data_IF_941502452805
#
_entry.id   IF_941502452805
#
_cell.length_a   1.000
_cell.length_b   1.000
_cell.length_c   1.000
_cell.angle_alpha   90.00
_cell.angle_beta   90.00
_cell.angle_gamma   90.00
#
_symmetry.space_group_name_H-M   'P 1'
#
loop_
_entity.id
_entity.type
_entity.pdbx_description
1 polymer ?
#
# COMPACT_ATOMS: atom_id res chain seq x y z
N UNK A 1 30.57 -30.70 -12.90
CA UNK A 1 29.89 -30.16 -13.72
C UNK A 1 29.35 -28.61 -13.16
N UNK A 2 30.00 -27.80 -12.81
CA UNK A 2 29.39 -26.46 -11.92
C UNK A 2 28.86 -25.63 -12.78
N UNK A 3 27.53 -25.32 -11.36
CA UNK A 3 26.57 -24.23 -12.53
C UNK A 3 27.44 -22.89 -12.22
N UNK A 4 27.11 -22.07 -13.10
CA UNK A 4 27.87 -20.77 -13.31
C UNK A 4 26.62 -19.49 -12.46
N UNK A 5 26.33 -19.08 -11.38
CA UNK A 5 25.70 -18.60 -11.47
C UNK A 5 25.53 -17.55 -10.05
N UNK A 6 25.87 -18.19 -9.01
CA UNK A 6 26.25 -17.02 -7.51
C UNK A 6 27.44 -16.14 -7.29
N UNK A 7 26.93 -15.04 -7.73
CA UNK A 7 27.66 -14.18 -6.71
C UNK A 7 26.58 -13.38 -5.91
N UNK A 8 27.45 -12.92 -5.05
CA UNK A 8 26.35 -12.92 -3.89
C UNK A 8 25.99 -11.12 -4.35
N UNK A 9 24.37 -11.49 -4.32
CA UNK A 9 23.59 -10.35 -4.76
C UNK A 9 23.10 -9.70 -3.03
N UNK A 10 23.30 -8.61 -2.57
CA UNK A 10 23.16 -8.10 -1.11
C UNK A 10 21.82 -7.61 -0.84
N UNK A 11 20.80 -8.14 -1.44
CA UNK A 11 19.38 -8.10 -1.23
C UNK A 11 18.64 -9.17 -0.91
N UNK A 12 17.50 -9.00 -0.28
CA UNK A 12 16.16 -9.52 -0.21
C UNK A 12 16.04 -10.53 -1.41
N UNK A 13 15.81 -11.79 -1.28
CA UNK A 13 15.86 -12.65 -2.43
C UNK A 13 14.48 -13.20 -1.87
N UNK A 14 13.52 -13.41 -3.21
CA UNK A 14 11.88 -14.11 -2.92
C UNK A 14 12.89 -15.92 -3.61
N UNK A 15 12.50 -16.84 -3.01
CA UNK A 15 12.65 -18.04 -3.57
C UNK A 15 11.42 -18.50 -4.22
N UNK A 16 11.16 -18.60 -5.15
CA UNK A 16 9.68 -19.16 -5.60
C UNK A 16 9.60 -20.58 -5.80
N UNK A 17 8.95 -21.40 -5.22
CA UNK A 17 8.77 -22.70 -5.74
C UNK A 17 7.39 -23.40 -6.12
N UNK A 18 7.26 -23.86 -7.05
CA UNK A 18 6.28 -24.82 -7.70
C UNK A 18 5.16 -25.30 -6.86
N UNK A 19 4.35 -25.08 -7.11
CA UNK A 19 3.45 -25.41 -5.77
C UNK A 19 1.98 -26.22 -6.40
N UNK A 20 2.11 -26.25 -8.21
CA UNK A 20 0.76 -26.79 -8.76
C UNK A 20 -0.02 -25.58 -9.13
N UNK A 21 -1.36 -25.75 -10.06
CA UNK A 21 -2.01 -24.69 -10.29
C UNK A 21 -2.46 -23.97 -9.13
N UNK A 22 -2.25 -22.44 -9.04
CA UNK A 22 -3.06 -21.91 -7.99
C UNK A 22 -4.25 -21.46 -8.59
N UNK A 23 -5.53 -21.96 -7.46
CA UNK A 23 -6.69 -22.18 -7.56
C UNK A 23 -7.71 -21.31 -6.01
N UNK A 24 -8.23 -20.38 -6.38
CA UNK A 24 -8.83 -19.09 -5.14
C UNK A 24 -9.37 -17.98 -5.97
N UNK A 25 -9.57 -17.34 -4.93
CA UNK A 25 -10.05 -15.96 -5.51
C UNK A 25 -9.45 -14.77 -4.27
N UNK A 26 -8.65 -13.94 -4.93
CA UNK A 26 -8.03 -12.91 -3.99
C UNK A 26 -8.54 -11.81 -4.99
N UNK A 27 -9.13 -10.70 -3.73
CA UNK A 27 -9.77 -9.36 -3.74
C UNK A 27 -8.27 -8.36 -4.05
N UNK A 28 -8.19 -8.41 -5.30
CA UNK A 28 -6.91 -7.07 -5.17
C UNK A 28 -7.57 -6.03 -4.97
N UNK A 29 -6.02 -5.55 -3.99
CA UNK A 29 -6.32 -4.20 -3.54
C UNK A 29 -6.29 -2.90 -4.27
N UNK A 30 -7.35 -2.56 -4.74
CA UNK A 30 -7.36 -2.07 -6.60
C UNK A 30 -7.59 -0.08 -5.96
N UNK A 31 -6.71 0.00 -4.60
CA UNK A 31 -7.04 1.59 -4.06
C UNK A 31 -6.09 2.57 -3.91
N UNK A 32 -4.82 2.05 -4.05
CA UNK A 32 -3.73 2.95 -3.88
C UNK A 32 -3.32 4.05 -4.65
N UNK A 33 -3.93 3.50 -6.07
CA UNK A 33 -3.23 5.32 -6.42
C UNK A 33 -4.48 6.22 -6.97
N UNK A 34 -5.61 5.43 -6.86
CA UNK A 34 -6.86 6.67 -6.09
C UNK A 34 -6.97 6.63 -5.03
N UNK A 35 -6.32 6.28 -4.03
CA UNK A 35 -6.21 7.24 -2.53
C UNK A 35 -5.19 7.78 -2.80
N UNK A 36 -4.20 7.69 -3.29
CA UNK A 36 -3.60 9.06 -2.75
C UNK A 36 -4.12 10.52 -3.51
N UNK A 37 -4.37 10.21 -4.90
CA UNK A 37 -5.39 11.30 -5.96
C UNK A 37 -6.17 12.06 -5.33
N UNK A 38 -7.08 10.71 -4.03
CA UNK A 38 -7.89 11.59 -3.58
C UNK A 38 -7.53 12.36 -2.03
N UNK A 39 -6.44 11.95 -1.58
CA UNK A 39 -5.61 12.41 -0.53
C UNK A 39 -4.98 14.26 -1.44
N UNK A 40 -4.46 13.88 -2.55
CA UNK A 40 -4.11 14.98 -2.82
C UNK A 40 -5.71 16.37 -3.50
N UNK A 41 -6.43 15.75 -3.83
CA UNK A 41 -7.40 16.84 -3.99
C UNK A 41 -8.23 16.99 -2.59
N UNK A 42 -8.42 16.49 -1.73
CA UNK A 42 -8.62 17.31 -0.52
C UNK A 42 -8.03 18.79 0.15
N UNK A 43 -6.47 19.15 -0.83
CA UNK A 43 -5.96 20.34 -0.36
C UNK A 43 -7.23 21.37 -1.41
N UNK A 44 -7.85 20.97 -2.35
CA UNK A 44 -8.09 21.83 -3.08
C UNK A 44 -9.75 22.43 -2.62
N UNK A 45 -10.51 21.40 -1.55
CA UNK A 45 -11.74 21.79 -1.21
C UNK A 45 -11.71 21.75 0.26
N UNK A 46 -12.46 23.14 0.68
CA UNK A 46 -12.69 23.58 1.83
C UNK A 46 -13.07 22.44 3.01
N UNK A 47 -12.93 22.27 4.63
CA UNK A 47 -13.23 21.76 4.64
C UNK A 47 -12.93 19.99 5.20
N UNK A 48 -13.46 19.28 6.42
CA UNK A 48 -13.12 18.58 6.34
C UNK A 48 -14.22 16.99 5.34
N UNK A 49 -12.80 16.08 4.72
CA UNK A 49 -12.78 14.92 3.97
C UNK A 49 -12.48 13.93 4.54
N UNK A 50 -13.39 12.63 4.56
CA UNK A 50 -13.52 11.18 4.87
C UNK A 50 -13.30 10.48 3.99
N UNK A 51 -11.73 9.96 3.87
CA UNK A 51 -11.57 8.97 2.76
C UNK A 51 -11.94 7.48 3.11
N UNK A 52 -12.78 6.68 2.51
CA UNK A 52 -12.95 5.10 3.15
C UNK A 52 -12.26 4.13 1.96
N UNK A 53 -12.00 3.16 2.29
CA UNK A 53 -11.45 1.95 1.54
C UNK A 53 -9.92 2.05 0.83
N UNK A 54 -9.28 3.23 2.01
CA UNK A 54 -8.01 3.61 1.84
C UNK A 54 -6.87 2.67 2.27
N UNK A 55 -6.13 1.44 1.25
CA UNK A 55 -5.01 0.99 2.36
C UNK A 55 -3.92 1.12 3.01
N UNK A 56 -3.55 0.14 3.91
CA UNK A 56 -2.89 1.12 4.65
C UNK A 56 -1.48 0.17 4.18
N UNK A 57 -0.82 1.15 3.70
CA UNK A 57 0.35 0.99 2.55
C UNK A 57 1.68 1.85 2.96
N UNK A 58 2.54 1.82 2.66
CA UNK A 58 3.60 2.50 2.76
C UNK A 58 3.38 3.97 1.75
N UNK A 59 3.14 4.58 1.19
CA UNK A 59 2.66 5.66 0.30
C UNK A 59 1.59 6.06 0.77
N UNK A 60 0.57 5.30 1.72
CA UNK A 60 -0.26 6.00 2.21
C UNK A 60 0.19 6.89 3.54
N UNK A 61 1.23 6.14 4.31
CA UNK A 61 1.67 6.66 5.12
C UNK A 61 2.54 8.18 4.79
N UNK A 62 3.26 7.72 4.08
CA UNK A 62 3.94 8.37 3.69
C UNK A 62 3.47 9.80 2.85
N UNK A 63 2.36 10.05 2.12
CA UNK A 63 1.27 10.65 1.67
C UNK A 63 1.23 11.45 2.74
N UNK A 64 0.69 10.91 3.69
CA UNK A 64 0.06 11.41 4.85
C UNK A 64 0.75 12.49 5.99
N UNK A 65 2.32 12.22 5.98
CA UNK A 65 3.49 12.57 6.69
C UNK A 65 3.41 14.24 5.44
N UNK A 66 3.73 14.37 4.46
CA UNK A 66 3.49 15.11 3.66
C UNK A 66 2.64 15.98 3.83
N UNK A 67 1.17 15.80 3.38
CA UNK A 67 0.07 16.66 4.03
C UNK A 67 -0.08 17.37 5.65
N UNK A 68 0.38 16.91 6.30
CA UNK A 68 1.09 17.13 7.80
C UNK A 68 1.85 18.43 7.46
N UNK A 69 2.66 17.91 6.93
CA UNK A 69 4.10 19.06 6.78
C UNK A 69 3.82 19.97 6.12
N UNK A 70 2.65 19.80 4.92
CA UNK A 70 1.89 21.51 4.34
C UNK A 70 0.86 21.67 5.54
N UNK A 71 0.64 21.91 6.83
CA UNK A 71 -0.12 21.85 7.89
C UNK A 71 -1.58 21.57 7.90
N UNK A 72 -1.96 20.56 6.88
CA UNK A 72 -3.55 19.21 7.15
C UNK A 72 -3.24 18.69 8.64
N UNK A 73 -4.13 19.00 9.29
CA UNK A 73 -4.39 17.46 10.16
C UNK A 73 -5.28 16.20 9.39
N UNK A 74 -4.44 15.29 9.88
CA UNK A 74 -4.94 13.52 9.29
C UNK A 74 -5.21 13.06 10.40
N UNK A 75 -6.04 12.18 10.25
CA UNK A 75 -6.43 11.32 11.02
C UNK A 75 -6.47 9.70 10.21
N UNK A 76 -5.84 9.04 10.72
CA UNK A 76 -5.75 7.48 10.01
C UNK A 76 -6.90 6.33 11.03
N UNK A 77 -7.77 6.41 10.25
CA UNK A 77 -8.92 5.54 11.53
C UNK A 77 -9.06 3.81 10.95
N UNK A 78 -8.14 3.32 11.98
CA UNK A 78 -7.99 1.98 11.89
C UNK A 78 -9.75 1.13 11.84
N UNK A 79 -10.03 0.89 10.81
CA UNK A 79 -11.09 -0.18 10.64
C UNK A 79 -10.46 -1.23 10.72
N UNK A 80 -10.72 -1.72 12.06
CA UNK A 80 -10.43 -3.61 11.59
C UNK A 80 -10.89 -4.37 10.91
N UNK A 81 -10.51 -4.93 10.16
CA UNK A 81 -10.93 -6.12 9.39
C UNK A 81 -11.56 -7.02 10.24
N UNK A 82 -13.06 -6.57 11.25
CA UNK A 82 -13.34 -7.55 11.81
C UNK A 82 -13.86 -8.88 10.18
N UNK A 83 -13.05 -9.72 11.04
CA UNK A 83 -13.13 -10.89 10.33
C UNK A 83 -13.70 -11.59 11.44
N UNK A 84 -15.04 -11.73 12.13
CA UNK A 84 -15.03 -12.94 13.07
C UNK A 84 -15.93 -13.99 12.13
#
# INVERSE_FOLDING_TARGET
MTEPGNSPHSGARFVIRHSGPLEGTVRAGGAKNSALKLMAACLLAEGRHVLSGVPRIADVEIMGQLLEALGVRIALDDFGTGYS
#
